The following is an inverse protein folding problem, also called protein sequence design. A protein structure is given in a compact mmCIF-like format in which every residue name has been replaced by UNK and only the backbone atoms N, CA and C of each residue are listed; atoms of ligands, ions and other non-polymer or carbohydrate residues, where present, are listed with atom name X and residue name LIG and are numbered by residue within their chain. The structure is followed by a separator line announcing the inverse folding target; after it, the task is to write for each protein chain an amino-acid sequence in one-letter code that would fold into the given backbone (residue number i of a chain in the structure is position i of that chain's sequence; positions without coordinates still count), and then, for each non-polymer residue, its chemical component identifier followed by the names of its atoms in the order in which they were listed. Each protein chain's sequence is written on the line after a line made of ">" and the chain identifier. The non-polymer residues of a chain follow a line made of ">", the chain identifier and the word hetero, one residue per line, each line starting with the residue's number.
data_IF_458350765510
#
_entry.id   IF_458350765510
#
_cell.length_a   1.000
_cell.length_b   1.000
_cell.length_c   1.000
_cell.angle_alpha   90.00
_cell.angle_beta   90.00
_cell.angle_gamma   90.00
#
_symmetry.space_group_name_H-M   'P 1'
#
loop_
_entity.id
_entity.type
_entity.pdbx_description
1 polymer ?
#
# COMPACT_ATOMS: atom_id res chain seq x y z
N UNK A 1 32.97 88.32 19.66
CA UNK A 1 33.89 87.47 20.84
C UNK A 1 33.10 87.14 21.75
N UNK A 2 33.49 86.02 22.39
CA UNK A 2 33.11 85.14 23.72
C UNK A 2 31.26 84.85 23.91
N UNK A 3 31.30 83.79 23.53
CA UNK A 3 30.41 82.63 24.44
C UNK A 3 29.51 82.56 25.60
N UNK A 4 28.58 81.93 25.54
CA UNK A 4 27.96 81.77 26.95
C UNK A 4 26.94 80.73 25.99
N UNK A 5 26.53 79.82 26.76
CA UNK A 5 25.77 78.63 27.23
C UNK A 5 24.69 79.27 27.00
N UNK A 6 23.54 78.25 27.17
CA UNK A 6 22.25 77.58 27.67
C UNK A 6 21.92 76.22 27.94
N UNK A 7 21.29 76.49 29.52
CA UNK A 7 21.45 74.80 30.29
C UNK A 7 19.83 74.10 29.78
N UNK A 8 20.45 72.90 30.35
CA UNK A 8 19.40 71.62 30.61
C UNK A 8 17.60 72.11 30.18
N UNK A 9 17.24 71.20 29.93
CA UNK A 9 15.99 70.72 29.86
C UNK A 9 16.10 69.07 29.99
N UNK A 10 15.30 68.47 31.17
CA UNK A 10 15.36 66.98 31.39
C UNK A 10 13.66 66.55 31.21
N UNK A 11 13.29 65.51 30.43
CA UNK A 11 12.20 64.47 31.10
C UNK A 11 11.60 64.31 29.77
N UNK A 12 11.82 62.66 29.28
CA UNK A 12 10.96 61.92 29.78
C UNK A 12 9.07 61.41 29.58
N UNK A 13 9.44 60.78 28.35
CA UNK A 13 7.82 60.07 28.31
C UNK A 13 8.62 59.12 27.16
N UNK A 14 9.16 57.81 27.22
CA UNK A 14 8.70 56.74 26.31
C UNK A 14 7.83 56.20 25.39
N UNK A 15 7.47 56.18 24.55
CA UNK A 15 6.80 55.04 23.73
C UNK A 15 7.41 54.03 23.08
N UNK A 16 7.26 52.99 23.34
CA UNK A 16 7.66 51.92 22.56
C UNK A 16 6.40 51.66 21.58
N UNK A 17 7.09 51.94 20.39
CA UNK A 17 6.23 51.59 18.97
C UNK A 17 6.34 50.07 19.18
N UNK A 18 5.05 49.25 18.73
CA UNK A 18 5.42 48.15 18.78
C UNK A 18 5.32 47.26 17.18
N UNK A 19 6.24 47.66 16.69
CA UNK A 19 7.38 46.98 15.56
C UNK A 19 6.78 45.53 16.20
N UNK A 20 5.80 45.28 15.30
CA UNK A 20 5.72 43.84 15.27
C UNK A 20 6.64 43.63 13.92
N UNK A 21 7.83 43.16 13.52
CA UNK A 21 8.42 41.73 12.89
C UNK A 21 7.41 40.80 12.62
N UNK A 22 6.71 40.87 12.11
CA UNK A 22 6.42 40.02 10.95
C UNK A 22 7.61 39.53 10.14
N UNK A 23 8.48 38.67 11.06
CA UNK A 23 9.92 37.91 10.34
C UNK A 23 8.62 37.21 9.07
N UNK A 24 9.07 37.60 7.84
CA UNK A 24 8.65 37.11 6.38
C UNK A 24 10.30 36.09 6.70
N UNK A 25 9.51 34.80 6.95
CA UNK A 25 10.41 33.41 6.53
C UNK A 25 10.27 33.34 4.74
N UNK A 26 10.97 34.47 4.23
CA UNK A 26 11.58 33.88 3.17
C UNK A 26 12.66 33.45 2.66
N UNK A 27 12.48 31.70 2.84
CA UNK A 27 12.89 30.34 2.86
C UNK A 27 13.46 30.73 1.84
N UNK A 28 14.85 31.19 0.93
CA UNK A 28 15.97 30.69 0.17
C UNK A 28 15.72 29.92 -0.69
N UNK A 29 15.37 30.04 -2.65
CA UNK A 29 15.37 28.85 -3.05
C UNK A 29 16.40 28.22 -3.90
N UNK A 30 17.30 27.50 -2.61
CA UNK A 30 17.77 26.10 -3.30
C UNK A 30 17.11 25.18 -3.71
N UNK A 31 17.21 24.71 -4.95
CA UNK A 31 16.59 23.58 -5.77
C UNK A 31 16.11 22.29 -5.09
N UNK A 32 15.32 22.15 -4.13
CA UNK A 32 15.15 20.99 -3.26
C UNK A 32 13.63 20.33 -3.79
N UNK A 33 14.38 18.80 -4.37
CA UNK A 33 13.76 18.24 -4.79
C UNK A 33 12.75 17.91 -3.84
N UNK A 34 11.19 17.31 -4.31
CA UNK A 34 9.99 17.58 -3.66
C UNK A 34 10.39 15.57 -2.67
N UNK A 35 9.81 16.12 -1.29
CA UNK A 35 9.42 14.53 -0.92
C UNK A 35 9.10 13.77 -1.26
N UNK A 36 9.15 12.12 -1.22
CA UNK A 36 8.51 11.12 -1.84
C UNK A 36 7.03 11.08 -1.54
N UNK A 37 6.25 11.10 -2.90
CA UNK A 37 4.90 11.41 -3.12
C UNK A 37 4.12 10.22 -2.23
N UNK A 38 4.95 8.97 -1.80
CA UNK A 38 4.10 7.94 -1.17
C UNK A 38 4.83 7.39 -0.09
N UNK A 39 4.84 7.24 1.12
CA UNK A 39 5.63 6.51 2.34
C UNK A 39 6.63 5.43 2.25
N UNK A 40 7.62 5.53 2.22
CA UNK A 40 9.01 4.46 2.21
C UNK A 40 8.61 3.40 2.77
N UNK A 41 7.33 2.84 3.11
CA UNK A 41 6.55 1.28 3.91
C UNK A 41 5.35 0.90 3.34
N UNK A 42 5.16 1.81 2.03
CA UNK A 42 3.96 1.61 1.53
C UNK A 42 3.79 0.39 0.48
N UNK A 43 3.97 -0.49 0.82
CA UNK A 43 3.97 -1.80 0.09
C UNK A 43 2.55 -2.49 -0.63
N UNK A 44 2.33 -2.24 -1.58
CA UNK A 44 0.92 -3.08 -2.64
C UNK A 44 1.67 -4.24 -3.18
N UNK A 45 2.59 -5.30 -3.10
CA UNK A 45 2.77 -6.33 -3.80
C UNK A 45 1.46 -7.19 -3.62
N UNK A 46 1.12 -7.23 -2.27
CA UNK A 46 -0.24 -8.20 -2.31
C UNK A 46 -1.95 -7.85 -3.08
N UNK A 47 -1.60 -6.66 -3.73
CA UNK A 47 -2.62 -5.87 -4.36
C UNK A 47 -2.52 -6.07 -6.23
N UNK A 48 -3.06 -7.29 -5.90
CA UNK A 48 -2.59 -7.91 -8.05
C UNK A 48 -3.46 -6.76 -8.92
N UNK A 49 -4.37 -6.04 -8.62
CA UNK A 49 -4.97 -4.94 -9.11
C UNK A 49 -4.53 -3.46 -9.07
N UNK A 50 -3.60 -2.38 -10.26
CA UNK A 50 -3.73 -0.90 -10.04
C UNK A 50 -5.14 -0.31 -10.56
N UNK A 51 -5.48 0.35 -9.54
CA UNK A 51 -7.30 0.87 -10.08
C UNK A 51 -6.29 2.30 -11.01
N UNK A 52 -7.41 2.32 -12.45
CA UNK A 52 -7.37 2.97 -13.25
C UNK A 52 -8.23 4.21 -13.15
N UNK A 53 -8.57 5.60 -13.38
CA UNK A 53 -9.08 6.42 -13.60
C UNK A 53 -9.62 6.64 -14.88
N UNK A 54 -10.14 5.83 -15.74
CA UNK A 54 -10.41 5.57 -17.39
C UNK A 54 -10.39 7.66 -17.55
N UNK A 55 -11.63 7.88 -17.04
CA UNK A 55 -12.00 9.29 -17.34
C UNK A 55 -10.78 10.33 -17.75
N UNK A 56 -10.01 10.20 -16.46
CA UNK A 56 -8.87 10.97 -16.40
C UNK A 56 -7.21 10.71 -17.28
N UNK A 57 -7.18 8.93 -17.38
CA UNK A 57 -6.41 8.20 -18.27
C UNK A 57 -6.88 8.85 -19.95
N UNK A 58 -7.76 8.70 -20.51
CA UNK A 58 -8.21 8.99 -21.97
C UNK A 58 -8.44 10.80 -21.98
N UNK A 59 -8.89 11.31 -21.32
CA UNK A 59 -9.12 12.83 -21.45
C UNK A 59 -7.43 13.71 -20.85
N UNK A 60 -6.69 12.60 -20.98
CA UNK A 60 -5.03 13.38 -20.40
C UNK A 60 -4.57 14.26 -21.73
N UNK A 61 -3.51 15.23 -21.76
CA UNK A 61 -2.45 15.23 -22.67
C UNK A 61 -1.59 14.11 -22.77
N UNK A 62 -1.14 13.28 -22.26
CA UNK A 62 -0.80 12.11 -22.90
C UNK A 62 -1.31 11.29 -23.86
N UNK A 63 -2.58 11.48 -23.60
CA UNK A 63 -3.16 10.48 -24.41
C UNK A 63 -3.51 11.37 -25.53
N UNK A 64 -3.12 12.54 -25.87
CA UNK A 64 -3.46 13.58 -27.04
C UNK A 64 -1.99 13.87 -27.68
N UNK A 65 -0.94 13.77 -26.72
CA UNK A 65 0.11 14.26 -27.15
C UNK A 65 1.38 13.82 -27.71
N UNK A 66 1.42 12.22 -27.00
CA UNK A 66 2.49 11.13 -27.13
C UNK A 66 2.21 10.40 -28.31
N UNK A 67 3.31 9.97 -29.05
CA UNK A 67 3.41 8.91 -29.89
C UNK A 67 2.52 7.64 -29.18
N UNK A 68 2.04 6.67 -30.01
CA UNK A 68 1.40 5.60 -29.42
C UNK A 68 2.62 4.12 -28.58
N UNK A 69 3.52 4.43 -29.08
CA UNK A 69 4.61 3.71 -28.56
C UNK A 69 5.06 3.87 -27.11
N UNK A 70 5.73 5.38 -26.94
CA UNK A 70 4.94 6.18 -25.89
C UNK A 70 4.37 5.82 -24.50
N UNK A 71 2.99 6.13 -25.10
CA UNK A 71 1.98 5.88 -24.09
C UNK A 71 1.50 4.57 -23.77
N UNK A 72 1.79 3.48 -24.72
CA UNK A 72 1.90 2.16 -24.23
C UNK A 72 3.02 1.63 -23.13
N UNK A 73 4.65 2.46 -23.59
CA UNK A 73 5.93 2.17 -22.55
C UNK A 73 5.25 2.76 -21.04
N UNK A 74 4.77 4.24 -20.96
CA UNK A 74 4.09 4.81 -19.94
C UNK A 74 3.06 4.17 -19.13
N UNK A 75 1.94 3.15 -19.81
CA UNK A 75 1.41 2.23 -18.71
C UNK A 75 2.26 0.92 -18.30
N UNK A 76 3.14 0.70 -19.40
CA UNK A 76 3.97 -0.07 -18.64
C UNK A 76 4.47 0.06 -17.33
N UNK A 77 5.37 1.07 -17.64
CA UNK A 77 6.03 1.59 -15.92
C UNK A 77 4.78 2.09 -15.55
N UNK A 78 3.78 2.78 -15.59
CA UNK A 78 3.18 2.41 -14.26
C UNK A 78 2.92 1.49 -13.26
N UNK A 79 2.86 0.10 -14.61
CA UNK A 79 2.11 -0.77 -13.65
C UNK A 79 3.61 -1.48 -12.87
N UNK A 80 4.70 -1.30 -13.48
CA UNK A 80 6.07 -1.74 -13.35
C UNK A 80 6.18 -1.18 -11.99
N UNK A 81 5.94 0.41 -11.64
CA UNK A 81 5.88 1.16 -10.47
C UNK A 81 4.88 0.53 -9.30
N UNK A 82 4.07 0.63 -9.28
CA UNK A 82 2.88 -0.34 -8.75
C UNK A 82 3.24 -1.11 -7.47
N UNK A 83 4.13 -2.00 -7.97
CA UNK A 83 4.67 -3.36 -7.16
C UNK A 83 6.17 -3.11 -6.48
N UNK A 84 6.73 -1.81 -6.70
CA UNK A 84 7.77 -1.45 -6.49
C UNK A 84 7.38 -0.92 -4.59
N UNK A 85 8.80 -0.96 -3.86
CA UNK A 85 8.84 -0.67 -2.46
C UNK A 85 9.76 0.71 -2.55
N UNK A 86 8.81 1.94 -2.13
CA UNK A 86 7.51 2.05 -2.15
C UNK A 86 7.03 2.09 -3.36
N UNK A 87 6.00 1.77 -3.29
CA UNK A 87 4.88 1.19 -4.04
C UNK A 87 4.62 3.04 -5.38
N UNK A 88 4.63 2.44 -6.63
CA UNK A 88 4.55 3.82 -7.28
C UNK A 88 5.89 4.61 -7.74
N UNK A 89 7.06 4.42 -6.67
CA UNK A 89 8.19 4.63 -7.21
C UNK A 89 9.36 3.81 -8.32
N UNK A 90 9.86 4.69 -9.32
CA UNK A 90 10.97 3.69 -10.10
C UNK A 90 11.73 4.45 -9.82
N UNK A 91 13.25 3.45 -10.09
CA UNK A 91 14.38 3.61 -10.45
C UNK A 91 15.00 4.39 -11.51
N UNK A 92 15.33 5.89 -11.20
CA UNK A 92 16.40 6.72 -12.14
C UNK A 92 17.12 5.79 -13.45
N UNK A 93 17.12 4.39 -13.39
CA UNK A 93 18.31 3.84 -14.32
C UNK A 93 17.66 3.56 -15.61
N UNK A 94 18.40 4.28 -16.53
CA UNK A 94 17.51 4.04 -17.84
C UNK A 94 17.50 2.61 -18.60
N UNK A 95 18.29 1.44 -18.03
CA UNK A 95 18.19 0.43 -18.59
C UNK A 95 17.08 -0.58 -17.58
N UNK A 96 17.27 -0.26 -16.19
CA UNK A 96 16.14 -0.52 -15.65
C UNK A 96 14.86 -0.49 -16.68
N UNK A 97 14.76 0.57 -17.04
CA UNK A 97 13.24 1.60 -17.38
C UNK A 97 12.83 0.74 -18.84
N UNK A 98 13.97 0.91 -19.58
CA UNK A 98 14.12 0.29 -20.71
C UNK A 98 13.09 -1.33 -21.15
N UNK A 99 14.04 -1.78 -19.91
CA UNK A 99 13.66 -3.44 -19.99
C UNK A 99 12.16 -3.26 -19.41
N UNK A 100 11.33 -2.69 -18.75
CA UNK A 100 10.45 -2.54 -17.69
C UNK A 100 9.32 -1.92 -18.93
N UNK A 101 9.84 -1.03 -19.87
CA UNK A 101 9.21 -0.53 -20.92
C UNK A 101 9.04 -1.13 -22.01
N UNK A 102 9.58 -2.98 -22.21
CA UNK A 102 9.68 -3.64 -23.25
C UNK A 102 10.67 -2.94 -24.16
N UNK A 103 11.44 -2.22 -24.04
CA UNK A 103 12.41 -1.57 -25.02
C UNK A 103 13.78 -2.17 -24.99
N UNK A 104 14.11 -3.72 -24.31
CA UNK A 104 15.23 -4.68 -24.23
C UNK A 104 14.95 -5.72 -25.14
N UNK A 105 15.77 -6.01 -25.85
CA UNK A 105 16.16 -6.85 -27.05
C UNK A 105 17.46 -7.28 -26.90
N UNK A 106 17.77 -8.55 -26.88
CA UNK A 106 19.41 -9.43 -27.44
C UNK A 106 20.31 -9.13 -26.50
N UNK A 107 20.39 -8.98 -25.38
CA UNK A 107 20.70 -8.13 -23.91
C UNK A 107 20.95 -6.18 -24.41
N UNK A 108 20.60 -5.37 -24.99
CA UNK A 108 21.03 -3.95 -25.30
C UNK A 108 19.59 -3.83 -25.11
N UNK A 109 19.65 -2.09 -25.09
CA UNK A 109 18.34 -1.32 -25.34
C UNK A 109 18.54 -1.09 -26.88
N UNK A 110 16.91 -1.00 -26.94
CA UNK A 110 16.53 -0.87 -28.05
C UNK A 110 16.69 1.03 -28.76
N UNK A 111 16.85 1.20 -29.94
CA UNK A 111 17.95 2.52 -30.69
C UNK A 111 16.29 3.47 -30.28
N UNK A 112 14.66 2.98 -30.45
CA UNK A 112 13.54 3.22 -30.05
C UNK A 112 13.45 4.09 -29.26
N UNK A 113 14.12 3.48 -27.82
CA UNK A 113 14.13 3.56 -26.60
C UNK A 113 14.13 5.15 -26.17
N UNK A 114 15.45 5.65 -26.82
CA UNK A 114 15.95 7.10 -26.95
C UNK A 114 15.06 8.10 -27.72
N UNK A 115 13.87 7.61 -28.42
CA UNK A 115 12.95 8.84 -28.98
C UNK A 115 12.02 9.03 -28.05
N UNK A 116 11.37 7.39 -27.68
CA UNK A 116 9.55 7.52 -26.80
C UNK A 116 10.20 7.95 -25.10
N UNK A 117 11.34 7.51 -24.90
CA UNK A 117 11.45 7.63 -23.24
C UNK A 117 11.50 9.01 -22.36
N UNK A 118 11.54 9.96 -23.06
CA UNK A 118 10.88 11.22 -22.65
C UNK A 118 9.38 10.86 -22.51
N UNK A 119 8.66 10.84 -23.24
CA UNK A 119 7.18 10.87 -23.17
C UNK A 119 6.69 9.66 -22.33
N UNK A 120 7.59 8.43 -22.43
CA UNK A 120 7.24 7.07 -21.67
C UNK A 120 7.12 7.78 -20.21
N UNK A 121 8.23 8.62 -19.64
CA UNK A 121 8.25 9.40 -18.56
C UNK A 121 7.94 10.75 -18.40
N UNK A 122 6.65 11.09 -19.25
CA UNK A 122 5.98 12.03 -19.18
C UNK A 122 5.17 12.11 -17.83
N UNK A 123 5.46 13.77 -16.91
CA UNK A 123 4.69 13.69 -15.84
C UNK A 123 4.94 12.85 -14.69
N UNK A 124 6.31 12.32 -15.01
CA UNK A 124 7.29 11.84 -13.49
C UNK A 124 8.30 12.55 -13.09
N UNK A 125 8.32 12.65 -11.62
CA UNK A 125 9.00 13.83 -10.86
C UNK A 125 10.11 13.08 -9.95
N UNK A 126 11.16 13.61 -10.25
CA UNK A 126 12.36 13.05 -9.56
C UNK A 126 12.57 13.61 -7.81
N UNK A 127 12.39 12.65 -6.84
CA UNK A 127 12.07 13.24 -5.44
C UNK A 127 13.30 12.98 -4.81
N UNK A 128 13.49 13.50 -3.86
CA UNK A 128 14.88 13.63 -2.96
C UNK A 128 15.60 12.17 -2.57
N UNK A 129 14.40 11.25 -2.43
CA UNK A 129 14.86 9.52 -2.47
C UNK A 129 15.92 8.91 -3.83
N UNK A 130 16.14 10.21 -4.80
CA UNK A 130 16.30 10.34 -5.95
C UNK A 130 15.78 8.70 -7.06
N UNK A 131 14.50 8.57 -6.86
CA UNK A 131 13.58 7.94 -7.27
C UNK A 131 12.50 8.81 -8.23
N UNK A 132 12.14 8.25 -9.07
CA UNK A 132 10.89 8.97 -9.91
C UNK A 132 9.56 8.68 -9.23
N UNK A 133 8.65 9.51 -9.31
CA UNK A 133 7.25 9.46 -8.70
C UNK A 133 6.28 9.69 -9.59
N UNK A 134 5.71 9.45 -10.16
CA UNK A 134 3.74 9.52 -10.66
C UNK A 134 2.82 10.27 -9.94
N UNK A 135 2.19 11.41 -9.65
CA UNK A 135 1.29 11.63 -8.87
C UNK A 135 0.02 11.29 -8.76
N UNK A 136 -0.49 10.98 -9.95
CA UNK A 136 -1.24 9.82 -10.64
C UNK A 136 -1.46 8.82 -10.06
N UNK A 137 -0.69 7.80 -10.15
CA UNK A 137 -0.44 6.81 -8.94
C UNK A 137 -0.25 6.42 -7.86
N UNK A 138 0.62 7.43 -7.33
CA UNK A 138 0.79 7.64 -5.89
C UNK A 138 0.25 8.01 -5.20
N UNK A 139 -1.24 8.82 -5.44
CA UNK A 139 -2.62 9.11 -5.15
C UNK A 139 -2.96 8.09 -4.73
N UNK A 140 -3.18 7.15 -6.07
CA UNK A 140 -4.00 6.05 -5.77
C UNK A 140 -3.20 4.73 -4.77
N UNK A 141 -2.18 4.86 -4.82
CA UNK A 141 -1.40 4.01 -3.90
C UNK A 141 -1.30 4.45 -2.26
N UNK A 142 -1.62 5.94 -2.14
CA UNK A 142 -1.89 5.84 -0.63
C UNK A 142 -3.29 6.01 -0.25
N UNK A 143 -4.45 5.61 -0.88
CA UNK A 143 -5.16 5.51 -0.91
C UNK A 143 -5.48 3.96 -0.58
N UNK A 144 -5.13 3.07 -1.34
CA UNK A 144 -5.26 1.94 -1.18
C UNK A 144 -3.87 1.36 -0.21
N UNK A 145 -3.29 2.31 0.73
CA UNK A 145 -2.39 1.53 1.64
C UNK A 145 -3.10 1.97 2.96
N UNK A 146 -3.50 3.26 2.99
CA UNK A 146 -4.13 4.06 4.13
C UNK A 146 -5.27 2.78 3.65
N UNK A 147 -6.25 2.37 3.05
CA UNK A 147 -6.91 1.43 3.49
C UNK A 147 -6.88 -0.21 3.76
N UNK A 148 -5.66 -0.94 3.68
CA UNK A 148 -4.94 -1.86 3.64
C UNK A 148 -4.16 -1.60 5.55
N UNK A 149 -3.97 -0.40 5.68
CA UNK A 149 -3.25 0.05 7.39
C UNK A 149 -4.75 -0.17 8.06
N UNK A 150 -5.86 0.62 7.90
CA UNK A 150 -7.58 -0.06 8.09
C UNK A 150 -8.09 -1.05 8.86
N UNK A 151 -7.90 -1.72 7.27
CA UNK A 151 -8.68 -3.53 7.40
C UNK A 151 -7.22 -4.01 8.24
N UNK A 152 -5.95 -3.51 8.58
CA UNK A 152 -5.10 -4.31 9.17
C UNK A 152 -5.68 -4.13 10.64
N UNK A 153 -5.72 -2.89 11.27
CA UNK A 153 -6.12 -2.23 12.76
C UNK A 153 -7.53 -2.76 13.06
N UNK A 154 -8.80 -2.59 12.06
CA UNK A 154 -10.17 -3.71 12.23
C UNK A 154 -9.73 -4.99 12.53
N UNK A 155 -9.03 -5.11 11.55
CA UNK A 155 -8.67 -6.87 12.07
C UNK A 155 -7.98 -6.95 13.51
N UNK A 156 -7.31 -6.38 14.17
CA UNK A 156 -6.51 -6.65 15.31
C UNK A 156 -7.26 -6.54 16.53
N UNK A 157 -8.40 -4.88 16.10
CA UNK A 157 -9.47 -4.56 17.02
C UNK A 157 -10.22 -5.49 17.56
N UNK A 158 -10.45 -6.16 16.34
CA UNK A 158 -11.47 -7.66 17.00
C UNK A 158 -10.33 -8.49 17.56
N UNK A 159 -9.67 -8.83 16.88
CA UNK A 159 -8.51 -10.00 17.54
C UNK A 159 -8.32 -9.29 18.98
N UNK A 160 -7.79 -8.67 19.51
CA UNK A 160 -7.49 -8.12 20.86
C UNK A 160 -9.09 -8.10 21.86
N UNK A 161 -10.70 -7.49 21.30
CA UNK A 161 -11.34 -7.68 21.79
C UNK A 161 -12.07 -9.01 22.15
N UNK A 162 -11.66 -10.33 21.15
CA UNK A 162 -11.67 -11.43 21.75
C UNK A 162 -11.04 -12.22 22.82
N UNK A 163 -9.66 -11.34 22.82
CA UNK A 163 -8.60 -12.11 23.84
C UNK A 163 -9.41 -11.40 25.69
N UNK A 164 -9.27 -10.43 25.07
CA UNK A 164 -9.97 -9.55 26.44
C UNK A 164 -11.45 -10.18 27.08
N UNK A 165 -12.37 -10.66 26.23
CA UNK A 165 -13.51 -11.61 26.42
C UNK A 165 -13.03 -12.41 27.04
N UNK A 166 -12.13 -13.62 26.60
CA UNK A 166 -11.47 -15.35 27.19
C UNK A 166 -10.62 -14.78 28.61
N UNK A 167 -10.45 -14.05 28.55
CA UNK A 167 -9.40 -13.44 29.87
C UNK A 167 -10.29 -12.87 30.58
N UNK A 168 -11.70 -12.38 31.22
CA UNK A 168 -11.98 -11.27 31.51
C UNK A 168 -11.08 -9.94 31.83
N UNK A 169 -10.64 -9.59 30.83
CA UNK A 169 -9.44 -8.11 31.17
C UNK A 169 -10.29 -6.96 30.39
N UNK A 170 -11.15 -6.23 31.24
CA UNK A 170 -11.49 -5.00 30.32
C UNK A 170 -9.90 -4.30 29.36
N UNK A 171 -10.36 -3.72 28.57
CA UNK A 171 -9.90 -3.46 26.77
C UNK A 171 -10.29 -2.36 26.66
N UNK A 172 -8.70 -1.51 26.91
CA UNK A 172 -8.48 0.30 26.06
C UNK A 172 -8.51 0.28 24.81
N UNK A 173 -9.21 -0.14 24.10
CA UNK A 173 -9.43 0.36 22.73
C UNK A 173 -8.50 1.31 21.81
N UNK A 174 -7.34 1.41 21.24
CA UNK A 174 -6.08 1.76 20.80
C UNK A 174 -6.64 2.73 19.98
N UNK A 175 -6.60 4.27 19.72
CA UNK A 175 -6.38 4.58 18.26
C UNK A 175 -5.88 4.50 17.07
N UNK A 176 -6.40 4.69 16.25
CA UNK A 176 -5.73 4.53 14.54
C UNK A 176 -4.70 5.66 14.65
N UNK A 177 -4.67 6.66 15.12
CA UNK A 177 -3.46 7.85 14.75
C UNK A 177 -2.38 7.27 15.49
N UNK A 178 -2.81 6.86 16.66
CA UNK A 178 -1.94 6.32 18.07
C UNK A 178 -0.77 5.24 17.29
N UNK A 179 -1.64 4.22 16.57
CA UNK A 179 -1.15 3.14 16.52
C UNK A 179 -0.42 3.32 15.15
N UNK A 180 -0.96 4.08 14.16
CA UNK A 180 -0.26 4.36 12.64
C UNK A 180 1.40 5.67 13.48
N UNK A 181 0.77 6.07 14.25
CA UNK A 181 2.78 6.67 14.71
C UNK A 181 3.44 5.51 15.44
N UNK A 182 2.81 4.59 15.54
CA UNK A 182 3.94 3.55 16.86
C UNK A 182 4.11 2.66 15.54
N UNK A 183 4.04 2.61 14.41
CA UNK A 183 4.96 1.91 13.15
C UNK A 183 4.52 0.91 13.20
N UNK A 184 3.13 0.25 13.52
CA UNK A 184 2.23 -0.85 12.41
C UNK A 184 2.79 -2.00 12.92
N UNK A 185 3.19 -2.47 13.85
CA UNK A 185 3.93 -3.42 13.79
C UNK A 185 3.37 -4.62 13.27
N UNK A 186 4.26 -5.31 12.44
CA UNK A 186 3.59 -6.06 11.06
C UNK A 186 3.89 -7.78 11.52
N UNK A 187 2.67 -8.17 12.33
CA UNK A 187 2.26 -9.59 11.86
C UNK A 187 2.57 -10.07 13.40
N UNK A 188 3.34 -9.73 14.40
CA UNK A 188 3.90 -9.75 15.75
C UNK A 188 2.74 -10.52 16.27
N UNK A 189 2.53 -12.02 16.48
CA UNK A 189 1.11 -12.11 17.68
C UNK A 189 1.69 -11.52 18.98
N UNK A 190 0.49 -10.83 19.43
CA UNK A 190 0.45 -10.48 20.66
C UNK A 190 1.39 -11.57 21.75
N UNK A 191 2.16 -11.15 22.16
CA UNK A 191 3.11 -12.17 23.15
C UNK A 191 2.10 -12.44 23.89
N UNK A 192 2.31 -13.93 24.46
CA UNK A 192 0.92 -14.74 25.56
C UNK A 192 1.44 -13.79 27.19
N UNK A 193 0.21 -13.65 27.62
CA UNK A 193 0.60 -13.20 29.25
C UNK A 193 2.23 -13.57 29.76
N UNK A 194 3.22 -13.00 29.91
CA UNK A 194 4.14 -13.63 30.93
C UNK A 194 3.21 -13.79 32.12
N UNK A 195 3.39 -15.05 33.02
CA UNK A 195 2.62 -15.58 33.82
C UNK A 195 1.62 -15.36 33.90
N UNK A 196 0.71 -16.73 34.37
CA UNK A 196 -0.06 -17.36 35.32
C UNK A 196 -0.33 -18.69 35.64
N UNK A 197 -0.39 -19.16 37.01
CA UNK A 197 -0.37 -20.30 37.70
C UNK A 197 -0.56 -21.53 36.64
N UNK A 198 0.55 -22.40 36.12
CA UNK A 198 0.19 -23.93 35.90
C UNK A 198 -1.19 -24.13 36.59
N UNK A 199 -2.23 -24.41 36.06
CA UNK A 199 -2.45 -25.93 36.50
C UNK A 199 -2.10 -26.95 36.38
N UNK A 200 -1.52 -27.63 37.43
CA UNK A 200 -1.34 -28.88 37.43
C UNK A 200 -2.28 -29.64 37.43
N UNK A 201 -2.20 -30.88 36.37
CA UNK A 201 -3.51 -32.00 36.40
C UNK A 201 -2.25 -32.73 37.14
N UNK A 202 -3.24 -33.22 38.44
CA UNK A 202 -2.54 -34.13 39.28
C UNK A 202 -2.91 -35.45 38.29
N UNK A 203 -2.05 -36.82 38.77
CA UNK A 203 -2.27 -38.24 38.44
C UNK A 203 -3.23 -38.51 39.17
N UNK A 204 -3.96 -40.14 38.73
CA UNK A 204 -4.57 -40.86 39.32
C UNK A 204 -6.22 -40.37 39.52
N UNK A 205 -7.36 -41.06 39.80
CA UNK A 205 -7.60 -42.73 39.53
C UNK A 205 -8.26 -43.51 38.28
N UNK A 206 -7.55 -44.48 37.91
CA UNK A 206 -8.12 -45.86 37.02
C UNK A 206 -9.80 -45.81 38.07
N UNK A 207 -10.88 -46.41 37.45
CA UNK A 207 -11.36 -47.68 37.32
C UNK A 207 -12.64 -47.36 37.01
N UNK A 208 -13.13 -48.42 35.66
CA UNK A 208 -14.28 -48.43 34.68
C UNK A 208 -14.08 -49.61 33.96
N UNK A 209 -15.08 -50.86 33.81
CA UNK A 209 -15.10 -52.25 33.43
C UNK A 209 -14.63 -52.45 32.16
N UNK A 210 -14.21 -53.53 31.34
CA UNK A 210 -13.99 -53.73 30.07
C UNK A 210 -15.02 -53.46 28.94
N UNK A 211 -14.70 -53.05 28.19
CA UNK A 211 -15.50 -53.10 27.00
C UNK A 211 -15.00 -54.46 26.30
N UNK A 212 -16.42 -54.67 25.77
CA UNK A 212 -16.71 -55.98 24.86
C UNK A 212 -16.78 -55.51 23.56
N UNK A 213 -15.97 -56.07 22.72
CA UNK A 213 -16.21 -55.89 20.97
C UNK A 213 -17.35 -56.14 20.19
N UNK A 214 -17.74 -54.69 19.85
CA UNK A 214 -18.96 -54.23 18.82
C UNK A 214 -18.39 -53.20 17.73
N UNK A 215 -18.53 -54.44 16.26
CA UNK A 215 -18.25 -53.52 15.21
C UNK A 215 -18.95 -52.34 15.14
N UNK A 216 -17.76 -51.32 14.70
CA UNK A 216 -17.85 -49.79 14.24
C UNK A 216 -17.21 -50.09 12.91
N UNK A 217 -17.85 -49.31 11.98
CA UNK A 217 -17.86 -49.23 10.27
C UNK A 217 -16.82 -48.47 10.58
N UNK A 218 -15.85 -48.58 9.93
CA UNK A 218 -14.69 -47.64 9.52
C UNK A 218 -15.05 -46.72 8.08
N UNK A 219 -15.27 -45.65 8.09
CA UNK A 219 -15.44 -44.98 6.81
C UNK A 219 -14.86 -43.73 6.97
N UNK A 220 -13.84 -43.16 6.58
CA UNK A 220 -12.85 -42.20 6.20
C UNK A 220 -12.91 -42.20 4.76
N UNK A 221 -13.60 -40.78 4.54
CA UNK A 221 -13.29 -40.68 2.70
C UNK A 221 -14.26 -39.25 2.61
N UNK A 222 -12.71 -38.10 2.70
CA UNK A 222 -13.66 -37.28 1.98
C UNK A 222 -14.14 -37.15 0.32
N UNK A 223 -15.59 -36.12 0.60
CA UNK A 223 -15.58 -35.33 -0.20
C UNK A 223 -16.77 -35.25 -0.46
N UNK A 224 -16.76 -33.45 -0.19
CA UNK A 224 -17.97 -32.28 -0.66
C UNK A 224 -17.13 -31.19 -0.95
N UNK A 225 -17.53 -31.17 -2.24
CA UNK A 225 -17.43 -30.16 -3.24
C UNK A 225 -18.61 -29.53 -2.80
N UNK A 226 -18.62 -28.07 -2.75
CA UNK A 226 -19.65 -27.07 -2.04
C UNK A 226 -19.79 -26.54 -4.05
N UNK A 227 -21.04 -27.02 -4.60
CA UNK A 227 -20.70 -26.17 -6.12
C UNK A 227 -21.55 -25.09 -5.44
N UNK A 228 -21.01 -23.91 -5.76
CA UNK A 228 -21.79 -23.05 -5.49
C UNK A 228 -21.90 -22.35 -6.79
N UNK A 229 -23.75 -23.09 -7.34
CA UNK A 229 -24.08 -21.99 -8.52
C UNK A 229 -24.67 -20.62 -8.21
N UNK A 230 -23.75 -19.58 -8.82
CA UNK A 230 -23.77 -18.11 -8.98
C UNK A 230 -25.26 -18.09 -9.65
N UNK A 231 -26.16 -17.59 -8.96
CA UNK A 231 -27.19 -16.40 -9.54
C UNK A 231 -26.69 -15.95 -10.55
N UNK A 232 -26.69 -15.63 -12.03
CA UNK A 232 -26.49 -14.85 -12.58
C UNK A 232 -28.26 -14.34 -13.39
N UNK A 233 -28.66 -12.70 -12.46
CA UNK A 233 -29.18 -11.87 -12.79
C UNK A 233 -28.78 -11.10 -13.67
N UNK A 234 -29.15 -11.56 -14.98
CA UNK A 234 -29.29 -10.79 -16.49
C UNK A 234 -30.20 -9.35 -16.13
N UNK A 235 -29.90 -8.57 -16.81
CA UNK A 235 -30.80 -7.73 -17.53
C UNK A 235 -30.36 -7.37 -18.73
N UNK A 236 -31.17 -7.29 -20.19
CA UNK A 236 -30.99 -6.99 -21.09
C UNK A 236 -29.62 -6.60 -22.26
N UNK A 237 -29.63 -7.21 -23.27
CA UNK A 237 -28.34 -6.32 -24.00
C UNK A 237 -27.97 -8.15 -24.84
N UNK A 238 -28.31 -8.97 -25.60
CA UNK A 238 -27.58 -10.10 -25.84
C UNK A 238 -26.84 -10.24 -26.81
N UNK A 239 -25.47 -11.00 -26.57
CA UNK A 239 -24.98 -11.67 -27.67
C UNK A 239 -24.63 -13.28 -27.07
N UNK A 240 -25.06 -14.19 -27.43
CA UNK A 240 -24.82 -15.63 -26.75
C UNK A 240 -23.77 -15.93 -27.38
N UNK A 241 -22.48 -16.23 -26.88
CA UNK A 241 -21.38 -17.33 -27.28
C UNK A 241 -21.35 -18.72 -26.63
N UNK A 242 -21.68 -19.30 -27.61
CA UNK A 242 -21.90 -21.00 -27.48
C UNK A 242 -20.37 -21.37 -27.20
N UNK A 243 -19.57 -21.82 -26.49
CA UNK A 243 -18.60 -22.43 -26.04
C UNK A 243 -18.44 -24.05 -25.59
N UNK A 244 -18.18 -24.75 -26.59
CA UNK A 244 -18.82 -26.42 -26.61
C UNK A 244 -17.15 -26.82 -26.26
N UNK A 245 -16.83 -27.34 -24.71
CA UNK A 245 -16.20 -27.89 -24.36
C UNK A 245 -15.62 -29.60 -24.64
N UNK A 246 -15.07 -29.52 -25.62
CA UNK A 246 -14.92 -31.39 -25.92
C UNK A 246 -13.70 -31.69 -24.81
N UNK A 247 -14.58 -33.02 -23.81
CA UNK A 247 -13.56 -33.88 -23.10
C UNK A 247 -12.81 -35.08 -23.64
N UNK A 248 -11.49 -34.93 -23.07
CA UNK A 248 -10.18 -35.60 -23.80
C UNK A 248 -10.34 -36.73 -22.82
N UNK A 249 -10.39 -37.87 -23.40
CA UNK A 249 -10.56 -39.39 -23.03
C UNK A 249 -9.18 -39.59 -22.10
N UNK A 250 -9.21 -40.76 -20.88
CA UNK A 250 -7.95 -40.80 -20.16
C UNK A 250 -7.58 -42.01 -20.27
N UNK A 251 -6.27 -42.42 -20.93
CA UNK A 251 -6.03 -43.49 -21.60
C UNK A 251 -5.63 -44.27 -19.98
N UNK A 252 -5.86 -45.56 -20.04
CA UNK A 252 -5.57 -46.57 -18.44
C UNK A 252 -4.13 -47.30 -19.31
N UNK A 253 -2.71 -47.23 -18.14
CA UNK A 253 -1.89 -48.10 -18.56
C UNK A 253 -2.77 -49.27 -17.76
N UNK A 254 -1.86 -50.91 -18.50
CA UNK A 254 -2.01 -51.75 -17.29
C UNK A 254 -0.87 -52.53 -16.84
N UNK A 255 -1.60 -53.20 -15.81
CA UNK A 255 -0.51 -53.54 -14.66
C UNK A 255 1.08 -54.15 -14.94
#
# INVERSE_FOLDING_TARGET
>A
MKNSSPTLIPSCSSVPDRTTTIEATATASTAELPEPLTPTECDLRDIPCMPLDVTRLRDSDRAADESPAARWAGILLWCAAWHQVPATSLPDDNEWLAKRANYWHRGKIDKDWSAIRAGALRGWIKCSDGRLYHPVIAEKARAAWSSKLKQRFKTLRARIKRRGQRQHIEYDEPDFDERLSSGCPQGHPLAPPETGPRRQCSPDEKNGPPRQAGDVPSETSTKGANEVTLRTMATDGGIEVHVRASAVPRVKTPR
#
